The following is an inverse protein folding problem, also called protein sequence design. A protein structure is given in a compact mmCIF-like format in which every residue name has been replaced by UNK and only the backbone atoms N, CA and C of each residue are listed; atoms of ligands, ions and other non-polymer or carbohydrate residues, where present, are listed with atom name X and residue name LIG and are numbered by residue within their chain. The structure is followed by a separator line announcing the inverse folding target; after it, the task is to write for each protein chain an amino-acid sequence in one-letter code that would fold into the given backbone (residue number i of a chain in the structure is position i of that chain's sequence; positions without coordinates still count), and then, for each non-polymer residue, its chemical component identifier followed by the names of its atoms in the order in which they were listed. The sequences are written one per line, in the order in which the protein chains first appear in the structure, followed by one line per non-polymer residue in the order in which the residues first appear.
data_IF_382371337752
#
_entry.id   IF_382371337752
#
_cell.length_a   1.000
_cell.length_b   1.000
_cell.length_c   1.000
_cell.angle_alpha   90.00
_cell.angle_beta   90.00
_cell.angle_gamma   90.00
#
_symmetry.space_group_name_H-M   'P 1'
#
loop_
_entity.id
_entity.type
_entity.pdbx_description
1 polymer ?
#
# COMPACT_ATOMS: atom_id res chain seq x y z
N UNK A 1 -37.32 -16.85 -96.64
CA UNK A 1 -37.44 -17.00 -94.95
C UNK A 1 -37.93 -18.81 -94.39
N UNK A 2 -36.94 -19.06 -94.01
CA UNK A 2 -36.64 -18.63 -92.18
C UNK A 2 -35.47 -18.81 -92.00
N UNK A 3 -34.72 -18.25 -91.44
CA UNK A 3 -32.65 -18.65 -90.91
C UNK A 3 -32.91 -20.02 -89.62
N UNK A 4 -32.16 -20.88 -90.11
CA UNK A 4 -31.78 -22.15 -89.17
C UNK A 4 -30.97 -21.11 -88.34
N UNK A 5 -31.52 -21.07 -86.42
CA UNK A 5 -30.68 -21.14 -85.67
C UNK A 5 -30.07 -22.32 -84.81
N UNK A 6 -28.06 -21.70 -85.19
CA UNK A 6 -27.78 -22.58 -84.91
C UNK A 6 -27.23 -22.39 -83.42
N UNK A 7 -27.47 -23.47 -82.21
CA UNK A 7 -27.42 -22.93 -81.25
C UNK A 7 -25.62 -22.67 -80.55
N UNK A 8 -25.28 -22.08 -79.63
CA UNK A 8 -24.10 -21.77 -79.13
C UNK A 8 -23.27 -22.13 -78.34
N UNK A 9 -22.44 -23.11 -78.23
CA UNK A 9 -21.44 -23.79 -77.35
C UNK A 9 -21.30 -23.48 -75.89
N UNK A 10 -22.00 -24.09 -75.07
CA UNK A 10 -21.62 -24.05 -73.86
C UNK A 10 -20.03 -24.79 -73.21
N UNK A 11 -19.50 -23.38 -72.82
CA UNK A 11 -18.30 -23.75 -72.43
C UNK A 11 -18.45 -23.82 -71.01
N UNK A 12 -18.01 -24.86 -70.51
CA UNK A 12 -17.91 -25.38 -68.87
C UNK A 12 -16.90 -24.55 -68.14
N UNK A 13 -17.27 -24.03 -67.52
CA UNK A 13 -16.53 -23.04 -66.06
C UNK A 13 -16.00 -24.16 -64.76
N UNK A 14 -14.67 -24.01 -65.30
CA UNK A 14 -14.18 -24.55 -64.11
C UNK A 14 -14.33 -23.84 -62.85
N UNK A 15 -14.70 -24.30 -61.86
CA UNK A 15 -15.36 -23.78 -60.16
C UNK A 15 -13.68 -23.98 -59.71
N UNK A 16 -13.22 -23.11 -59.53
CA UNK A 16 -11.67 -23.39 -58.63
C UNK A 16 -12.42 -23.13 -57.30
N UNK A 17 -12.41 -24.17 -56.59
CA UNK A 17 -12.73 -24.09 -55.07
C UNK A 17 -12.08 -22.93 -54.11
N UNK A 18 -12.22 -22.07 -53.75
CA UNK A 18 -11.64 -21.45 -52.83
C UNK A 18 -12.23 -22.45 -51.08
N UNK A 19 -10.79 -22.31 -50.37
CA UNK A 19 -10.93 -23.15 -49.29
C UNK A 19 -11.89 -21.67 -48.40
N UNK A 20 -12.89 -22.62 -47.48
CA UNK A 20 -13.36 -21.49 -46.56
C UNK A 20 -11.86 -20.88 -45.20
N UNK A 21 -12.29 -20.02 -44.78
CA UNK A 21 -11.98 -19.28 -43.61
C UNK A 21 -12.07 -20.15 -42.69
N UNK A 22 -11.18 -20.60 -42.41
CA UNK A 22 -10.65 -21.56 -40.68
C UNK A 22 -11.75 -20.40 -39.34
N UNK A 23 -12.92 -20.45 -38.90
CA UNK A 23 -13.90 -19.59 -38.35
C UNK A 23 -12.63 -19.94 -37.06
N UNK A 24 -11.91 -19.15 -36.52
CA UNK A 24 -10.56 -18.68 -35.14
C UNK A 24 -12.02 -18.56 -34.21
N UNK A 25 -12.27 -19.28 -33.67
CA UNK A 25 -13.16 -19.11 -32.34
C UNK A 25 -12.55 -18.04 -31.50
N UNK A 26 -12.84 -16.93 -31.44
CA UNK A 26 -12.53 -15.82 -30.50
C UNK A 26 -12.33 -16.64 -29.10
N UNK A 27 -11.47 -17.08 -28.56
CA UNK A 27 -11.24 -17.11 -27.03
C UNK A 27 -11.51 -16.28 -26.18
N UNK A 28 -12.56 -16.14 -25.42
CA UNK A 28 -13.29 -15.20 -24.76
C UNK A 28 -12.07 -15.01 -23.78
N UNK A 29 -11.46 -13.90 -23.51
CA UNK A 29 -10.32 -13.62 -22.21
C UNK A 29 -11.55 -13.97 -21.54
N UNK A 30 -11.00 -15.06 -20.04
CA UNK A 30 -11.22 -14.84 -18.91
C UNK A 30 -10.72 -13.90 -17.77
N UNK A 31 -11.87 -12.71 -17.59
CA UNK A 31 -11.95 -11.80 -16.55
C UNK A 31 -10.79 -12.07 -15.62
N UNK A 32 -9.89 -11.57 -15.14
CA UNK A 32 -9.27 -12.41 -14.02
C UNK A 32 -10.50 -11.83 -12.78
N UNK A 33 -10.54 -12.71 -12.09
CA UNK A 33 -11.38 -12.61 -10.63
C UNK A 33 -10.37 -11.58 -9.60
N UNK A 34 -10.64 -10.33 -9.23
CA UNK A 34 -9.69 -9.73 -8.31
C UNK A 34 -8.66 -11.07 -7.44
N UNK A 35 -7.79 -10.64 -7.52
CA UNK A 35 -6.85 -12.04 -6.32
C UNK A 35 -6.30 -10.88 -5.64
N UNK A 36 -7.33 -11.47 -4.14
CA UNK A 36 -6.88 -10.89 -2.82
C UNK A 36 -8.04 -10.73 -1.78
N UNK A 37 -8.03 -10.64 -0.90
CA UNK A 37 -9.55 -10.08 -0.11
C UNK A 37 -10.04 -8.99 -0.31
N UNK A 38 -11.09 -9.05 -0.64
CA UNK A 38 -12.14 -7.80 -1.46
C UNK A 38 -11.63 -6.22 0.07
N UNK A 39 -11.20 -4.80 -0.55
CA UNK A 39 -10.90 -3.48 0.03
C UNK A 39 -12.48 -3.83 1.41
N UNK A 40 -11.96 -3.06 2.21
CA UNK A 40 -13.10 -3.56 3.60
C UNK A 40 -14.00 -1.71 3.03
N UNK A 41 -13.32 -0.89 2.48
CA UNK A 41 -13.92 0.14 2.47
C UNK A 41 -14.08 0.45 0.84
N UNK A 42 -14.88 0.79 0.34
CA UNK A 42 -15.14 1.67 -1.12
C UNK A 42 -15.46 2.61 -1.44
N UNK A 43 -14.63 3.49 -0.49
CA UNK A 43 -14.95 5.22 -0.56
C UNK A 43 -13.78 5.66 0.35
N UNK A 44 -12.98 6.60 -0.25
CA UNK A 44 -12.14 7.77 0.58
C UNK A 44 -12.87 8.23 1.90
N UNK A 45 -14.43 8.81 1.50
CA UNK A 45 -15.42 9.57 2.15
C UNK A 45 -15.70 8.75 3.67
N UNK A 46 -16.31 7.32 3.18
CA UNK A 46 -16.69 6.71 4.21
C UNK A 46 -15.18 6.10 5.06
N UNK A 47 -14.08 6.11 4.41
CA UNK A 47 -12.73 5.49 5.54
C UNK A 47 -12.30 7.07 6.40
N UNK A 48 -12.59 8.34 5.74
CA UNK A 48 -12.18 9.68 6.48
C UNK A 48 -13.61 9.94 7.42
N UNK A 49 -15.10 9.48 7.40
CA UNK A 49 -16.23 9.80 8.43
C UNK A 49 -15.52 9.01 9.15
N UNK A 50 -14.92 7.37 9.68
CA UNK A 50 -14.66 6.94 10.16
C UNK A 50 -13.42 7.21 10.83
N UNK A 51 -12.78 7.93 10.52
CA UNK A 51 -11.07 8.34 11.30
C UNK A 51 -11.75 9.31 11.97
N UNK A 52 -12.14 10.46 11.16
CA UNK A 52 -12.93 11.20 12.25
C UNK A 52 -13.79 11.00 12.91
N UNK A 53 -14.92 10.29 13.55
CA UNK A 53 -15.39 9.01 14.57
C UNK A 53 -14.43 8.91 15.58
N UNK A 54 -13.33 8.54 15.27
CA UNK A 54 -11.93 7.32 16.39
C UNK A 54 -11.49 8.91 16.68
N UNK A 55 -11.33 9.80 15.95
CA UNK A 55 -10.71 11.36 16.71
C UNK A 55 -11.39 12.02 17.93
N UNK A 56 -12.87 11.94 17.50
CA UNK A 56 -13.91 12.61 18.22
C UNK A 56 -14.35 11.78 19.20
N UNK A 57 -13.93 10.73 19.40
CA UNK A 57 -14.64 9.58 20.50
C UNK A 57 -14.03 9.36 21.38
N UNK A 58 -14.18 8.84 22.63
CA UNK A 58 -13.64 8.44 24.10
C UNK A 58 -12.43 7.42 23.74
N UNK A 59 -12.08 6.14 22.10
CA UNK A 59 -11.00 5.41 22.04
C UNK A 59 -10.06 5.98 21.47
N UNK A 60 -10.06 7.67 21.38
CA UNK A 60 -8.82 8.46 21.23
C UNK A 60 -8.27 8.81 22.56
N UNK A 61 -8.87 8.69 23.44
CA UNK A 61 -8.66 9.37 24.56
C UNK A 61 -8.01 7.68 25.65
N UNK A 62 -6.82 8.13 26.78
CA UNK A 62 -7.06 7.75 28.03
C UNK A 62 -7.37 8.19 29.53
N UNK A 63 -7.41 7.56 30.25
CA UNK A 63 -7.98 7.64 31.34
C UNK A 63 -6.94 7.81 32.14
N UNK A 64 -6.53 9.04 33.21
CA UNK A 64 -5.55 8.81 34.43
C UNK A 64 -5.95 9.38 35.37
N UNK A 65 -5.43 8.75 36.39
CA UNK A 65 -5.59 9.24 37.56
C UNK A 65 -7.17 9.34 37.59
N UNK A 66 -7.75 10.03 38.87
CA UNK A 66 -9.74 10.18 39.04
C UNK A 66 -10.38 10.33 38.13
N UNK A 67 -10.22 9.54 36.84
CA UNK A 67 -11.00 9.58 35.51
C UNK A 67 -10.79 10.33 34.52
N UNK A 68 -9.77 11.67 34.60
CA UNK A 68 -9.56 12.26 33.77
C UNK A 68 -9.07 11.59 32.67
N UNK A 69 -10.23 12.17 31.30
CA UNK A 69 -9.84 12.02 29.71
C UNK A 69 -8.46 12.84 29.27
N UNK A 70 -7.45 12.21 28.96
CA UNK A 70 -6.59 12.69 28.12
C UNK A 70 -6.73 11.93 26.79
N UNK A 71 -6.23 13.14 25.93
CA UNK A 71 -6.68 12.65 24.47
C UNK A 71 -5.01 11.86 23.78
N UNK A 72 -5.28 11.09 23.30
CA UNK A 72 -4.38 9.70 23.47
C UNK A 72 -4.25 8.96 22.47
N UNK A 73 -4.54 9.63 21.07
CA UNK A 73 -5.03 8.79 20.09
C UNK A 73 -3.86 7.60 19.74
N UNK A 74 -3.76 6.32 19.11
CA UNK A 74 -2.80 5.53 18.94
C UNK A 74 -3.41 5.02 17.59
N UNK A 75 -2.09 4.10 16.98
CA UNK A 75 -2.57 3.75 15.45
C UNK A 75 -3.10 2.49 15.54
N UNK A 76 -2.85 2.30 16.71
CA UNK A 76 -3.73 0.31 16.93
C UNK A 76 -5.01 0.75 17.02
N UNK A 77 -5.34 1.77 18.52
CA UNK A 77 -6.92 2.39 18.12
C UNK A 77 -7.46 2.82 16.81
N UNK A 78 -6.74 3.13 16.28
CA UNK A 78 -7.70 4.06 15.24
C UNK A 78 -7.53 2.75 13.98
N UNK A 79 -6.81 2.08 13.75
CA UNK A 79 -6.61 0.59 13.46
C UNK A 79 -8.05 -0.63 13.89
N UNK A 80 -7.91 -0.45 15.35
CA UNK A 80 -9.23 -1.01 15.59
C UNK A 80 -10.81 -0.68 15.94
N UNK A 81 -11.17 0.55 15.34
CA UNK A 81 -12.20 1.56 15.15
C UNK A 81 -12.21 1.02 13.67
N UNK A 82 -11.44 1.04 13.00
CA UNK A 82 -11.38 0.84 11.61
C UNK A 82 -11.75 -0.89 11.37
N UNK A 83 -11.97 -1.44 12.78
CA UNK A 83 -11.84 -2.98 12.27
C UNK A 83 -11.11 -3.79 11.58
N UNK A 84 -9.89 -3.24 11.53
CA UNK A 84 -8.49 -4.24 11.01
C UNK A 84 -7.55 -4.36 11.53
N UNK A 85 -6.41 -4.95 11.53
CA UNK A 85 -5.41 -5.03 12.00
C UNK A 85 -4.02 -3.88 11.73
N UNK A 86 -3.51 -3.67 12.51
CA UNK A 86 -2.40 -2.42 12.56
C UNK A 86 -1.55 -3.09 11.04
N UNK A 87 -1.62 -4.24 11.03
CA UNK A 87 -0.39 -4.32 9.55
C UNK A 87 -1.80 -4.33 8.17
N UNK A 88 -3.09 -4.76 8.04
CA UNK A 88 -3.61 -4.13 7.01
C UNK A 88 -3.87 -2.36 6.97
N UNK A 89 -4.05 -1.88 8.05
CA UNK A 89 -4.06 -0.33 7.76
C UNK A 89 -2.88 0.02 7.12
N UNK A 90 -1.50 -0.48 7.25
CA UNK A 90 -0.09 -0.12 6.26
C UNK A 90 -0.52 -0.46 4.87
N UNK A 91 -1.15 -1.45 4.87
CA UNK A 91 -1.25 -2.30 3.52
C UNK A 91 -1.96 -1.08 2.71
N UNK A 92 -3.30 -0.61 3.69
CA UNK A 92 -4.00 0.56 2.84
C UNK A 92 -3.83 1.61 2.79
N UNK A 93 -2.40 2.23 3.15
CA UNK A 93 -1.83 3.53 2.89
C UNK A 93 -1.10 2.97 1.84
N UNK A 94 -0.71 1.51 1.24
CA UNK A 94 0.04 1.86 0.00
C UNK A 94 -0.95 1.92 -1.02
N UNK A 95 -2.29 1.73 -1.16
CA UNK A 95 -3.06 1.89 -2.28
C UNK A 95 -3.29 3.15 -2.29
N UNK A 96 -3.06 3.57 -3.76
CA UNK A 96 -2.85 5.30 -3.96
C UNK A 96 -3.88 6.14 -3.85
N UNK A 97 -5.48 5.53 -3.35
CA UNK A 97 -7.03 6.35 -3.10
C UNK A 97 -6.89 6.54 -1.61
N UNK A 98 -6.28 5.73 -0.81
CA UNK A 98 -6.68 5.52 0.89
C UNK A 98 -5.42 5.82 1.31
N UNK A 99 -4.26 6.49 0.71
CA UNK A 99 -2.85 6.98 1.15
C UNK A 99 -3.05 8.09 2.16
N UNK A 100 -3.37 9.25 1.21
CA UNK A 100 -3.45 10.41 1.75
C UNK A 100 -4.31 10.68 2.97
N UNK A 101 -5.46 10.10 3.27
CA UNK A 101 -6.50 10.07 4.04
C UNK A 101 -6.10 9.37 5.59
N UNK A 102 -4.56 8.05 5.26
CA UNK A 102 -4.16 7.46 5.96
C UNK A 102 -2.99 7.82 6.84
N UNK A 103 -2.36 8.41 5.63
CA UNK A 103 -1.00 9.44 6.01
C UNK A 103 -1.72 10.39 6.99
N UNK A 104 -2.08 11.36 6.93
CA UNK A 104 -3.48 12.29 7.46
C UNK A 104 -3.37 12.07 8.92
N UNK A 105 -4.10 10.64 8.77
CA UNK A 105 -4.97 10.31 10.17
C UNK A 105 -3.67 9.67 10.84
N UNK A 106 -2.55 9.22 10.75
CA UNK A 106 -1.30 8.77 11.07
C UNK A 106 -0.20 9.99 11.67
N UNK A 107 -0.67 10.80 11.07
CA UNK A 107 0.08 12.14 11.62
C UNK A 107 -0.53 12.40 12.23
N UNK A 108 -2.03 13.06 12.81
CA UNK A 108 -2.06 13.62 14.08
C UNK A 108 -1.93 12.26 14.83
N UNK A 109 -1.76 11.02 15.21
CA UNK A 109 -1.45 10.13 16.08
C UNK A 109 -0.03 10.80 16.44
N UNK A 110 1.09 11.32 15.16
CA UNK A 110 2.51 11.80 15.36
C UNK A 110 2.57 12.92 16.56
N UNK A 111 2.02 13.72 15.94
CA UNK A 111 1.95 15.20 16.81
C UNK A 111 1.43 14.99 17.83
N UNK A 112 0.39 14.15 18.32
CA UNK A 112 0.16 14.02 19.48
C UNK A 112 1.99 12.79 20.85
N UNK A 113 2.00 12.10 20.19
CA UNK A 113 3.26 11.60 20.86
C UNK A 113 4.67 12.53 20.76
N UNK A 114 5.10 12.93 19.18
CA UNK A 114 5.84 14.38 19.48
C UNK A 114 5.68 15.52 20.62
N UNK A 115 4.48 15.98 20.91
CA UNK A 115 4.42 16.67 21.97
C UNK A 115 4.72 15.98 23.33
N UNK A 116 4.44 14.68 23.59
CA UNK A 116 4.67 14.15 24.61
C UNK A 116 6.00 13.49 24.68
N UNK A 117 6.86 13.71 23.65
CA UNK A 117 8.63 13.29 23.93
C UNK A 117 9.29 14.78 24.65
N UNK A 118 8.92 15.95 24.87
CA UNK A 118 9.36 16.59 25.97
C UNK A 118 8.69 16.59 27.63
N UNK A 119 8.24 15.33 27.43
CA UNK A 119 8.04 14.69 29.15
C UNK A 119 8.68 13.90 29.29
N UNK A 120 8.46 13.39 30.83
CA UNK A 120 9.30 12.91 32.15
C UNK A 120 9.67 11.68 31.57
N UNK A 121 9.08 10.55 30.89
CA UNK A 121 8.94 9.79 30.66
C UNK A 121 9.00 9.17 28.66
N UNK A 122 10.16 9.47 27.77
CA UNK A 122 10.42 9.83 26.48
C UNK A 122 10.26 8.52 25.90
N UNK A 123 10.56 7.23 26.66
CA UNK A 123 11.11 6.34 26.16
C UNK A 123 10.25 5.34 25.63
N UNK A 124 9.08 5.39 26.01
CA UNK A 124 7.57 4.62 25.15
C UNK A 124 7.49 5.58 23.92
N UNK A 125 7.60 6.54 24.25
CA UNK A 125 7.13 7.78 22.83
C UNK A 125 8.20 7.29 21.61
N UNK A 126 9.17 7.45 22.05
CA UNK A 126 10.26 7.26 21.25
C UNK A 126 10.24 5.89 20.55
N UNK A 127 9.87 5.22 21.42
CA UNK A 127 9.96 3.82 20.88
C UNK A 127 8.46 3.42 19.75
N UNK A 128 7.73 4.06 19.83
CA UNK A 128 6.34 4.38 19.20
C UNK A 128 6.43 4.93 18.01
N UNK A 129 7.34 6.26 17.79
CA UNK A 129 8.10 7.04 16.88
C UNK A 129 8.57 5.96 15.41
N UNK A 130 9.79 5.51 16.35
CA UNK A 130 10.56 4.33 15.62
C UNK A 130 9.64 3.22 14.76
N UNK A 131 8.83 2.33 15.53
CA UNK A 131 8.12 1.58 14.87
C UNK A 131 7.00 1.52 14.13
N UNK A 132 6.44 3.18 14.13
CA UNK A 132 4.82 3.76 13.69
C UNK A 132 5.73 4.29 12.67
N UNK A 133 6.24 5.16 12.83
CA UNK A 133 6.96 6.62 12.27
C UNK A 133 8.03 7.02 11.28
N UNK A 134 8.87 6.13 11.42
CA UNK A 134 9.95 5.49 10.90
C UNK A 134 11.33 6.61 11.20
N UNK A 135 10.98 7.00 12.87
CA UNK A 135 11.92 7.33 13.19
C UNK A 135 13.47 6.87 13.05
N UNK A 136 14.49 7.32 13.07
CA UNK A 136 15.60 6.99 13.27
C UNK A 136 16.72 7.49 14.49
N UNK A 137 17.37 6.97 15.05
CA UNK A 137 18.76 7.51 15.77
C UNK A 137 19.68 7.45 14.99
N UNK A 138 20.20 8.86 14.78
CA UNK A 138 21.51 9.00 13.98
C UNK A 138 23.07 8.72 14.90
N UNK A 139 23.89 7.95 14.62
CA UNK A 139 25.00 7.64 15.45
C UNK A 139 25.68 7.98 14.53
N UNK A 140 26.82 8.82 15.35
CA UNK A 140 28.53 9.56 14.29
C UNK A 140 29.15 8.40 15.40
N UNK A 141 29.95 7.86 14.89
CA UNK A 141 31.13 7.10 15.21
C UNK A 141 32.80 7.85 14.68
N UNK A 142 33.31 8.56 15.36
CA UNK A 142 34.52 8.87 14.88
C UNK A 142 35.41 7.47 15.50
N UNK A 143 36.29 7.22 14.49
CA UNK A 143 37.43 6.26 14.23
C UNK A 143 38.57 7.37 14.45
N UNK A 144 38.85 7.75 15.86
CA UNK A 144 40.10 7.82 15.60
C UNK A 144 40.99 6.93 16.53
N UNK A 145 42.17 6.29 15.68
CA UNK A 145 43.24 4.86 16.31
C UNK A 145 44.21 5.68 16.15
N UNK A 146 44.76 6.49 18.03
CA UNK A 146 45.91 6.90 18.24
C UNK A 146 46.56 5.70 17.83
N UNK A 147 47.68 5.35 17.27
CA UNK A 147 48.73 3.72 17.40
C UNK A 147 49.57 4.46 18.34
N UNK A 148 50.43 3.84 19.27
CA UNK A 148 51.42 4.32 19.90
C UNK A 148 52.38 3.76 18.74
N UNK A 149 53.75 4.04 18.88
CA UNK A 149 54.51 3.84 18.06
C UNK A 149 55.05 2.73 18.48
N UNK A 150 55.13 2.20 19.33
CA UNK A 150 55.27 0.41 19.78
C UNK A 150 54.40 -0.46 18.99
N UNK A 151 52.76 -0.01 19.08
CA UNK A 151 52.21 -0.72 18.53
C UNK A 151 52.19 -1.12 17.11
N UNK A 152 52.78 0.13 16.69
CA UNK A 152 52.98 -0.15 14.86
C UNK A 152 54.18 -0.55 14.74
N UNK A 153 54.97 -1.15 15.38
CA UNK A 153 56.26 -1.59 15.47
C UNK A 153 55.87 -3.05 15.60
N UNK A 154 55.03 -4.03 16.39
CA UNK A 154 54.99 -4.95 16.90
C UNK A 154 54.19 -5.57 15.13
N UNK A 155 52.95 -4.87 14.30
CA UNK A 155 52.58 -4.99 13.05
C UNK A 155 53.53 -5.19 12.34
N UNK A 156 54.55 -4.67 12.42
CA UNK A 156 55.93 -5.01 10.76
C UNK A 156 56.62 -6.52 11.20
N UNK A 157 56.82 -6.93 12.77
CA UNK A 157 57.36 -7.97 12.85
C UNK A 157 56.66 -9.78 12.73
N UNK A 158 55.35 -9.18 12.36
CA UNK A 158 54.44 -10.65 11.94
C UNK A 158 53.73 -11.03 11.11
#
# INVERSE_FOLDING_TARGET
MVAKKKDPVKKKAVVKKKAAPKRRVAAKAKEKRPVGRPPKYSSVEELEALIEEYFQSDDACMIVGDGIKVYAPTVSGLAYHLGMSTEALRNYEQKGEFLATIKKAKQRVEIVLEKRLGGTAPAGTIFNLKNNFGWKDKQEIDHNVSMSHEDALDQLDG
#
